data_IF_534746319586
#
_entry.id   IF_534746319586
#
_cell.length_a   1.000
_cell.length_b   1.000
_cell.length_c   1.000
_cell.angle_alpha   90.00
_cell.angle_beta   90.00
_cell.angle_gamma   90.00
#
_symmetry.space_group_name_H-M   'P 1'
#
loop_
_entity.id
_entity.type
_entity.pdbx_description
1 polymer ?
#
# COMPACT_ATOMS: atom_id res chain seq x y z
N UNK A 1 -5.09 5.17 -47.69
CA UNK A 1 -4.48 6.79 -47.94
C UNK A 1 -4.03 6.63 -46.20
N UNK A 2 -4.18 5.89 -45.37
CA UNK A 2 -3.13 6.21 -43.90
C UNK A 2 -2.16 5.38 -44.08
N UNK A 3 -2.39 3.93 -44.20
CA UNK A 3 -0.77 3.58 -45.03
C UNK A 3 0.24 4.07 -46.28
N UNK A 4 -0.51 4.92 -46.84
CA UNK A 4 0.45 5.02 -47.84
C UNK A 4 0.73 6.72 -47.71
N UNK A 5 0.48 7.24 -46.48
CA UNK A 5 0.96 8.58 -45.87
C UNK A 5 1.60 7.87 -44.32
N UNK A 6 1.48 7.17 -43.78
CA UNK A 6 2.51 5.97 -42.99
C UNK A 6 4.16 6.17 -43.17
N UNK A 7 4.10 5.27 -44.45
CA UNK A 7 4.88 4.72 -45.07
C UNK A 7 6.31 6.12 -45.99
N UNK A 8 5.23 6.79 -46.38
CA UNK A 8 6.36 7.80 -46.70
C UNK A 8 6.74 9.40 -46.04
N UNK A 9 6.31 9.24 -44.81
CA UNK A 9 6.39 10.80 -43.92
C UNK A 9 6.54 9.95 -42.97
N UNK A 10 6.50 8.68 -41.82
CA UNK A 10 6.14 9.18 -40.73
C UNK A 10 7.53 8.00 -39.93
N UNK A 11 8.63 7.27 -40.66
CA UNK A 11 9.31 6.23 -40.44
C UNK A 11 10.25 6.65 -39.21
N UNK A 12 10.42 7.98 -38.87
CA UNK A 12 11.19 8.94 -37.64
C UNK A 12 10.15 8.84 -36.88
N UNK A 13 9.23 8.61 -36.96
CA UNK A 13 8.11 9.12 -35.44
C UNK A 13 7.71 8.00 -34.47
N UNK A 14 8.14 8.14 -33.02
CA UNK A 14 7.48 7.15 -32.21
C UNK A 14 6.23 6.18 -32.56
N UNK A 15 5.97 5.38 -32.79
CA UNK A 15 5.25 4.55 -33.19
C UNK A 15 3.73 4.50 -31.87
N UNK A 16 3.96 5.42 -31.41
CA UNK A 16 2.89 6.03 -30.05
C UNK A 16 2.12 6.69 -30.71
N UNK A 17 2.42 7.81 -31.64
CA UNK A 17 1.41 9.05 -32.21
C UNK A 17 0.98 8.12 -33.28
N UNK A 18 1.72 7.17 -34.08
CA UNK A 18 0.76 6.89 -35.65
C UNK A 18 -0.06 5.96 -34.80
N UNK A 19 0.21 4.72 -33.43
CA UNK A 19 -1.17 4.21 -32.89
C UNK A 19 -2.41 4.69 -32.29
N UNK A 20 -2.11 5.90 -32.31
CA UNK A 20 -3.06 6.96 -31.21
C UNK A 20 -4.05 7.84 -32.77
N UNK A 21 -3.06 8.28 -33.90
CA UNK A 21 -4.10 8.61 -34.98
C UNK A 21 -5.03 7.03 -35.23
N UNK A 22 -4.49 6.36 -35.28
CA UNK A 22 -5.18 4.89 -35.90
C UNK A 22 -6.32 4.70 -35.19
N UNK A 23 -6.32 4.77 -33.87
CA UNK A 23 -7.08 4.58 -32.88
C UNK A 23 -8.18 5.98 -32.88
N UNK A 24 -7.75 7.08 -33.25
CA UNK A 24 -8.78 7.90 -33.64
C UNK A 24 -9.25 8.36 -34.44
N UNK A 25 -8.98 8.04 -35.78
CA UNK A 25 -9.54 8.03 -36.88
C UNK A 25 -10.73 6.36 -36.82
N UNK A 26 -10.07 5.34 -36.53
CA UNK A 26 -11.09 3.80 -35.91
C UNK A 26 -12.26 4.48 -35.41
N UNK A 27 -12.02 5.00 -34.61
CA UNK A 27 -12.98 5.77 -33.44
C UNK A 27 -14.14 6.27 -34.19
N UNK A 28 -13.58 7.00 -35.08
CA UNK A 28 -14.47 8.14 -35.62
C UNK A 28 -15.12 7.79 -36.59
N UNK A 29 -14.10 6.76 -37.52
CA UNK A 29 -14.84 6.06 -38.40
C UNK A 29 -16.25 4.85 -38.20
N UNK A 30 -16.41 4.48 -36.76
CA UNK A 30 -17.00 3.86 -35.94
C UNK A 30 -18.47 4.36 -35.64
N UNK A 31 -17.79 5.86 -34.88
CA UNK A 31 -18.93 6.47 -35.11
C UNK A 31 -19.58 7.14 -35.94
N UNK A 32 -19.21 7.42 -36.80
CA UNK A 32 -19.87 7.43 -38.26
C UNK A 32 -20.92 6.30 -38.79
N UNK A 33 -19.88 5.11 -38.89
CA UNK A 33 -21.32 3.82 -39.10
C UNK A 33 -22.01 3.70 -37.76
N UNK A 34 -22.06 4.03 -37.23
CA UNK A 34 -22.94 3.91 -35.80
C UNK A 34 -23.97 5.30 -35.95
N UNK A 35 -24.00 6.12 -36.35
CA UNK A 35 -24.72 7.51 -36.36
C UNK A 35 -24.55 8.46 -34.85
N UNK A 36 -23.68 8.14 -34.73
CA UNK A 36 -23.43 8.82 -33.28
C UNK A 36 -21.98 9.83 -33.17
N UNK A 37 -22.72 11.39 -33.12
CA UNK A 37 -22.07 12.21 -32.68
C UNK A 37 -22.08 13.37 -34.10
N UNK A 38 -22.71 14.75 -34.06
CA UNK A 38 -23.70 15.30 -32.54
C UNK A 38 -24.40 16.64 -33.75
N UNK A 39 -24.83 17.58 -33.05
CA UNK A 39 -25.98 17.88 -31.96
C UNK A 39 -27.38 17.59 -32.30
N UNK A 40 -28.00 17.09 -31.14
CA UNK A 40 -29.42 17.45 -30.87
C UNK A 40 -29.73 19.09 -31.89
N UNK A 41 -30.33 19.31 -32.79
CA UNK A 41 -31.39 19.85 -33.47
C UNK A 41 -31.19 20.28 -35.29
N UNK A 42 -32.02 19.67 -35.69
CA UNK A 42 -32.18 20.33 -37.45
C UNK A 42 -31.62 20.57 -38.65
N UNK A 43 -30.26 20.33 -38.40
CA UNK A 43 -29.06 20.35 -39.08
C UNK A 43 -28.25 19.37 -39.50
N UNK A 44 -28.67 18.01 -39.68
CA UNK A 44 -27.65 16.83 -40.10
C UNK A 44 -26.85 17.65 -41.28
N UNK A 45 -26.10 17.96 -40.68
CA UNK A 45 -24.73 18.12 -41.80
C UNK A 45 -23.79 16.69 -41.69
N UNK A 46 -24.21 16.11 -43.34
CA UNK A 46 -23.05 15.24 -43.06
C UNK A 46 -22.00 15.67 -43.55
N UNK A 47 -20.80 15.32 -42.14
CA UNK A 47 -19.56 16.04 -42.33
C UNK A 47 -19.01 14.76 -43.40
N UNK A 48 -19.49 15.43 -45.09
CA UNK A 48 -18.68 14.54 -45.62
C UNK A 48 -16.98 14.81 -45.62
N UNK A 49 -16.44 13.65 -44.87
CA UNK A 49 -14.84 13.57 -44.58
C UNK A 49 -14.42 13.50 -46.47
N UNK A 50 -14.26 14.46 -46.74
CA UNK A 50 -13.33 14.53 -47.94
C UNK A 50 -11.70 14.22 -47.78
N UNK A 51 -11.40 13.21 -49.17
CA UNK A 51 -9.75 12.52 -48.60
C UNK A 51 -8.92 14.18 -49.34
N UNK A 52 -9.27 15.24 -49.11
CA UNK A 52 -8.37 16.29 -48.98
C UNK A 52 -8.61 17.04 -47.80
N UNK A 53 -9.93 17.07 -46.80
CA UNK A 53 -10.18 17.48 -45.58
C UNK A 53 -9.49 16.01 -44.74
N UNK A 54 -9.41 15.14 -44.91
CA UNK A 54 -8.61 14.11 -43.97
C UNK A 54 -6.85 14.11 -44.17
N UNK A 55 -6.32 14.51 -45.42
CA UNK A 55 -5.36 15.04 -45.93
C UNK A 55 -4.89 16.16 -44.96
N UNK A 56 -5.26 17.31 -45.02
CA UNK A 56 -5.24 18.25 -44.28
C UNK A 56 -5.01 18.19 -42.92
N UNK A 57 -5.95 17.36 -41.64
CA UNK A 57 -6.41 17.04 -40.79
C UNK A 57 -4.67 16.62 -40.47
N UNK A 58 -4.16 15.49 -40.89
CA UNK A 58 -3.06 14.59 -40.56
C UNK A 58 -1.97 15.89 -41.22
N UNK A 59 -1.76 16.47 -41.40
CA UNK A 59 -0.91 17.48 -42.18
C UNK A 59 -0.72 18.64 -40.53
N UNK A 60 -1.54 18.70 -40.24
CA UNK A 60 -1.72 19.95 -39.29
C UNK A 60 -1.58 19.36 -37.86
N UNK A 61 -2.05 18.06 -37.64
CA UNK A 61 -2.06 16.73 -36.49
C UNK A 61 -0.26 16.52 -36.37
N UNK A 62 0.41 16.42 -37.57
CA UNK A 62 1.69 16.26 -37.85
C UNK A 62 2.43 17.85 -37.63
N UNK A 63 2.36 18.52 -38.17
CA UNK A 63 2.79 19.95 -37.73
C UNK A 63 3.00 20.49 -35.89
N UNK A 64 1.53 20.16 -35.79
CA UNK A 64 1.35 20.37 -34.56
C UNK A 64 2.06 19.20 -33.13
N UNK A 65 2.29 18.37 -33.66
CA UNK A 65 3.54 17.26 -32.87
C UNK A 65 4.52 17.82 -32.76
N UNK A 66 5.29 18.17 -34.37
CA UNK A 66 6.42 18.54 -34.36
C UNK A 66 6.85 19.90 -33.81
N UNK A 67 5.94 20.80 -33.52
CA UNK A 67 5.99 21.97 -32.73
C UNK A 67 5.72 21.22 -31.07
N UNK A 68 5.69 20.79 -30.71
CA UNK A 68 5.05 20.60 -29.05
C UNK A 68 6.35 19.73 -28.21
N UNK A 69 7.54 19.16 -29.80
CA UNK A 69 8.57 19.01 -28.91
C UNK A 69 9.17 20.08 -28.33
N UNK A 70 10.02 19.15 -27.30
CA UNK A 70 10.90 20.51 -26.49
C UNK A 70 11.93 21.03 -27.66
N UNK A 71 12.46 22.21 -27.28
CA UNK A 71 13.91 22.68 -28.01
C UNK A 71 15.11 22.16 -27.21
N UNK A 72 15.98 21.73 -27.79
CA UNK A 72 17.12 20.85 -27.27
C UNK A 72 18.03 22.38 -27.00
N UNK A 73 18.31 22.50 -25.68
CA UNK A 73 19.42 23.56 -24.75
C UNK A 73 18.45 23.88 -23.77
N UNK A 74 17.09 23.81 -23.80
CA UNK A 74 15.57 23.97 -23.00
C UNK A 74 16.24 23.66 -21.32
N UNK A 75 16.37 24.67 -20.77
CA UNK A 75 16.84 24.31 -19.28
C UNK A 75 16.03 23.75 -18.34
N UNK A 76 15.31 21.94 -18.86
CA UNK A 76 14.24 21.67 -18.06
C UNK A 76 14.13 21.59 -16.94
N UNK A 77 15.62 21.19 -15.98
CA UNK A 77 15.62 20.87 -14.84
C UNK A 77 15.24 22.33 -13.95
N UNK A 78 15.81 23.37 -14.42
CA UNK A 78 15.21 24.41 -13.34
C UNK A 78 13.96 24.94 -13.31
N UNK A 79 13.41 24.49 -15.05
CA UNK A 79 11.97 24.26 -14.73
C UNK A 79 11.13 23.71 -14.23
N UNK A 80 11.75 22.35 -13.84
CA UNK A 80 10.79 21.31 -13.39
C UNK A 80 11.03 21.88 -11.97
N UNK A 81 12.35 22.48 -11.49
CA UNK A 81 12.51 22.70 -10.13
C UNK A 81 11.28 23.61 -9.55
N UNK A 82 11.21 24.55 -10.65
CA UNK A 82 10.68 25.89 -10.13
C UNK A 82 9.32 25.60 -10.12
N UNK A 83 8.65 24.63 -10.95
CA UNK A 83 7.28 24.03 -11.41
C UNK A 83 6.72 22.94 -9.96
N UNK A 84 7.71 22.37 -8.96
CA UNK A 84 7.53 21.97 -8.07
C UNK A 84 7.35 22.58 -6.85
N UNK A 85 8.66 23.43 -6.75
CA UNK A 85 9.00 24.56 -5.69
C UNK A 85 7.86 25.49 -5.67
N UNK A 86 7.09 26.09 -6.61
CA UNK A 86 5.83 27.11 -6.45
C UNK A 86 4.87 26.80 -5.61
N UNK A 87 4.50 25.51 -6.58
CA UNK A 87 3.38 25.12 -5.60
C UNK A 87 3.51 24.98 -4.47
N UNK A 88 4.49 24.33 -3.32
CA UNK A 88 4.79 24.30 -2.40
C UNK A 88 4.83 25.07 -1.44
N UNK A 89 4.90 26.61 -2.07
CA UNK A 89 4.66 27.40 -1.15
C UNK A 89 2.87 27.94 -0.62
N UNK A 90 2.31 27.40 -1.49
CA UNK A 90 0.80 27.34 -1.64
C UNK A 90 0.38 26.58 -1.04
N UNK A 91 0.58 25.29 -0.71
CA UNK A 91 -0.13 24.23 0.06
C UNK A 91 0.27 24.70 1.45
N UNK A 92 -0.22 25.61 2.31
CA UNK A 92 -0.70 25.52 3.50
C UNK A 92 -0.94 24.35 3.96
N UNK A 93 -0.72 24.45 5.71
CA UNK A 93 -0.65 23.27 6.46
C UNK A 93 -1.64 22.28 6.72
N UNK A 94 -2.77 22.09 5.67
CA UNK A 94 -3.26 20.57 6.35
C UNK A 94 -2.79 19.60 6.29
N UNK A 95 -1.88 19.49 6.66
CA UNK A 95 -1.01 18.43 7.48
C UNK A 95 -1.63 17.26 7.44
N UNK A 96 -2.90 16.89 7.54
CA UNK A 96 -3.55 16.04 7.37
C UNK A 96 -5.21 15.72 6.81
N UNK A 97 -4.61 14.44 5.69
CA UNK A 97 -6.13 14.20 5.88
C UNK A 97 -6.47 12.51 5.84
N UNK A 98 -7.76 12.21 6.19
CA UNK A 98 -7.93 11.17 6.47
C UNK A 98 -7.98 10.41 5.07
N UNK A 99 -7.37 9.41 4.45
CA UNK A 99 -7.45 8.59 3.00
C UNK A 99 -8.81 7.91 2.70
N UNK A 100 -9.93 8.87 3.12
CA UNK A 100 -11.18 8.35 3.73
C UNK A 100 -11.21 7.17 4.44
N UNK A 101 -10.73 7.14 5.22
CA UNK A 101 -10.86 6.35 6.49
C UNK A 101 -10.12 7.31 7.60
N UNK A 102 -11.45 7.75 8.07
CA UNK A 102 -11.46 8.56 9.65
C UNK A 102 -10.42 7.88 10.56
N UNK A 103 -9.40 6.69 10.69
CA UNK A 103 -9.02 5.99 11.12
C UNK A 103 -7.14 6.07 10.90
N UNK A 104 -6.78 6.74 9.75
CA UNK A 104 -5.75 6.43 9.32
C UNK A 104 -5.14 7.53 9.19
N UNK A 105 -4.65 8.96 10.03
CA UNK A 105 -3.97 9.73 9.52
C UNK A 105 -2.99 9.66 8.89
N UNK A 106 -2.50 10.32 7.37
CA UNK A 106 -1.55 10.42 6.53
C UNK A 106 -0.73 11.65 6.86
N UNK A 107 0.20 11.99 6.52
CA UNK A 107 1.46 13.27 6.12
C UNK A 107 0.78 13.62 4.75
N UNK A 108 0.57 14.96 4.43
CA UNK A 108 0.29 15.86 3.30
C UNK A 108 0.72 16.99 2.91
N UNK A 109 0.25 17.25 1.66
CA UNK A 109 1.64 18.47 1.42
C UNK A 109 2.93 18.99 1.86
N UNK A 110 3.62 19.81 2.14
CA UNK A 110 5.29 20.16 2.09
C UNK A 110 5.46 19.16 3.26
N UNK A 111 5.34 18.82 3.75
CA UNK A 111 5.94 17.70 4.81
C UNK A 111 6.19 16.22 4.07
N UNK A 112 5.29 15.88 3.52
CA UNK A 112 5.51 14.75 2.91
C UNK A 112 6.53 14.69 1.51
N UNK A 113 6.36 16.13 0.59
CA UNK A 113 7.27 16.21 -0.49
C UNK A 113 8.53 16.10 0.41
N UNK A 114 8.93 17.12 1.29
CA UNK A 114 10.08 17.14 1.74
C UNK A 114 10.68 15.50 2.44
N UNK A 115 9.55 14.35 2.85
CA UNK A 115 10.16 13.54 2.84
C UNK A 115 10.66 12.41 1.50
N UNK A 116 9.84 12.65 0.40
CA UNK A 116 10.13 11.95 -0.47
C UNK A 116 11.07 12.59 -1.35
N UNK A 117 11.45 14.30 -1.20
CA UNK A 117 12.94 14.21 -2.05
C UNK A 117 14.05 13.79 -1.19
N UNK A 118 14.01 13.99 -0.33
CA UNK A 118 14.94 13.69 0.76
C UNK A 118 15.14 12.49 0.82
N UNK A 119 14.94 11.75 0.00
CA UNK A 119 14.70 9.68 0.37
C UNK A 119 14.66 9.44 1.63
N UNK A 120 14.25 9.99 2.74
CA UNK A 120 13.80 9.94 4.18
C UNK A 120 13.75 8.22 4.30
N UNK A 121 14.67 7.60 5.37
CA UNK A 121 14.69 6.68 5.72
C UNK A 121 13.45 5.83 6.75
N UNK A 122 13.26 6.68 7.29
CA UNK A 122 11.78 6.44 8.21
C UNK A 122 11.32 7.69 7.71
N UNK A 123 9.86 7.58 7.20
CA UNK A 123 8.60 8.14 7.01
C UNK A 123 7.98 7.77 8.75
N UNK A 124 7.30 9.43 8.72
CA UNK A 124 6.06 9.32 9.66
C UNK A 124 5.05 8.10 9.68
N UNK A 125 4.10 8.40 8.74
CA UNK A 125 3.26 7.50 8.64
C UNK A 125 3.46 6.28 7.56
N UNK A 126 4.32 5.27 7.54
CA UNK A 126 4.36 4.11 6.67
C UNK A 126 3.17 3.62 6.18
N UNK A 127 2.23 3.62 4.70
CA UNK A 127 1.05 2.99 4.65
C UNK A 127 1.47 1.70 3.61
N UNK A 128 0.90 0.69 3.40
CA UNK A 128 0.93 -0.50 2.41
C UNK A 128 -0.99 -0.59 2.17
N UNK A 129 -1.29 -0.14 1.06
CA UNK A 129 -2.42 -0.61 0.59
C UNK A 129 -2.33 -2.43 -0.07
N UNK A 130 -3.05 -3.00 0.85
CA UNK A 130 -3.09 -4.16 0.16
C UNK A 130 -4.52 -4.98 -0.36
N UNK A 131 -4.48 -5.48 -1.48
CA UNK A 131 -5.77 -6.08 -1.90
C UNK A 131 -5.77 -7.38 -1.64
N UNK A 132 -7.09 -7.69 -1.35
CA UNK A 132 -7.27 -8.89 -0.75
C UNK A 132 -7.93 -10.09 -2.59
N UNK A 133 -7.99 -11.07 -2.36
CA UNK A 133 -7.70 -12.39 -3.25
C UNK A 133 -9.68 -12.45 -3.34
N UNK A 134 -10.02 -12.55 -2.43
CA UNK A 134 -11.91 -12.49 -2.24
C UNK A 134 -11.84 -10.97 -1.14
N UNK A 135 -12.82 -10.33 -1.96
CA UNK A 135 -12.57 -9.01 -1.71
C UNK A 135 -14.14 -8.50 -1.18
N UNK A 136 -15.06 -9.55 -1.47
CA UNK A 136 -16.75 -9.59 -1.30
C UNK A 136 -17.17 -10.08 0.27
N UNK A 137 -16.42 -10.42 1.27
CA UNK A 137 -16.52 -10.87 2.15
C UNK A 137 -15.76 -10.61 3.32
N UNK A 138 -16.42 -9.67 4.68
CA UNK A 138 -15.38 -9.46 5.14
C UNK A 138 -14.97 -10.12 6.75
N UNK A 139 -15.80 -11.18 6.58
CA UNK A 139 -14.95 -12.16 8.13
C UNK A 139 -13.59 -12.58 7.03
N UNK A 140 -13.49 -13.13 5.40
CA UNK A 140 -12.50 -13.01 4.86
C UNK A 140 -11.05 -12.16 5.47
N UNK A 141 -11.42 -10.59 5.37
CA UNK A 141 -10.86 -9.78 5.10
C UNK A 141 -10.61 -9.25 6.87
N UNK A 142 -11.05 -9.70 7.46
CA UNK A 142 -10.63 -9.57 8.92
C UNK A 142 -9.63 -10.80 9.46
N UNK A 143 -10.01 -12.20 8.86
CA UNK A 143 -8.91 -13.30 8.89
C UNK A 143 -7.46 -12.86 8.10
N UNK A 144 -7.73 -12.44 7.00
CA UNK A 144 -6.05 -11.77 6.45
C UNK A 144 -5.77 -10.72 7.44
N UNK A 145 -6.52 -9.67 8.07
CA UNK A 145 -6.20 -8.42 8.69
C UNK A 145 -5.24 -9.26 9.93
N UNK A 146 -6.00 -9.85 10.55
CA UNK A 146 -5.50 -10.89 11.71
C UNK A 146 -3.93 -11.35 12.00
N UNK A 147 -3.50 -11.60 10.22
CA UNK A 147 -2.46 -12.47 9.57
C UNK A 147 -1.32 -11.54 10.01
N UNK A 148 -1.84 -10.26 9.81
CA UNK A 148 -0.97 -9.29 9.26
C UNK A 148 -1.08 -8.59 10.63
N UNK A 149 -1.45 -8.29 11.00
CA UNK A 149 -1.07 -6.87 12.44
C UNK A 149 -0.84 -7.90 13.62
N UNK A 150 0.36 -7.01 14.21
CA UNK A 150 0.83 -7.49 14.67
C UNK A 150 0.04 -7.83 16.43
N UNK A 151 -0.25 -9.37 16.86
CA UNK A 151 -1.22 -9.75 18.03
C UNK A 151 0.09 -10.38 18.74
N UNK A 152 0.07 -9.47 19.68
CA UNK A 152 1.36 -9.91 21.30
C UNK A 152 0.53 -10.66 22.18
N UNK A 153 0.92 -11.54 23.36
CA UNK A 153 0.34 -12.13 24.26
C UNK A 153 -0.17 -11.81 24.74
N UNK A 154 0.44 -9.81 25.04
CA UNK A 154 -1.03 -9.57 25.92
C UNK A 154 -2.13 -9.30 25.31
N UNK A 155 -2.35 -9.00 24.23
CA UNK A 155 -3.95 -8.60 23.46
C UNK A 155 -4.20 -9.89 23.30
N UNK A 156 -4.37 -11.00 23.89
CA UNK A 156 -4.61 -12.75 23.70
C UNK A 156 -5.28 -13.33 25.54
N UNK A 157 -4.25 -12.92 26.21
CA UNK A 157 -4.37 -13.26 27.42
C UNK A 157 -5.21 -12.52 28.40
N UNK A 158 -6.17 -13.15 29.41
CA UNK A 158 -6.52 -12.99 30.37
C UNK A 158 -6.07 -12.36 31.16
N UNK A 159 -5.05 -12.96 32.34
CA UNK A 159 -4.05 -13.01 33.10
C UNK A 159 -2.46 -14.07 33.04
N UNK A 160 -1.40 -13.08 33.79
CA UNK A 160 -0.44 -13.60 33.47
C UNK A 160 -0.51 -13.55 34.87
N UNK A 161 -0.17 -14.92 35.64
CA UNK A 161 0.03 -15.07 37.18
C UNK A 161 1.20 -15.46 37.43
N UNK A 162 1.65 -15.36 39.01
CA UNK A 162 2.65 -15.74 39.20
C UNK A 162 2.55 -16.95 40.48
N UNK A 163 2.71 -18.46 40.52
CA UNK A 163 2.43 -19.37 41.31
C UNK A 163 3.85 -19.32 42.31
N UNK A 164 3.46 -19.10 43.67
CA UNK A 164 4.53 -19.15 44.19
C UNK A 164 4.30 -20.53 45.88
N UNK A 165 4.44 -21.43 45.58
CA UNK A 165 4.00 -22.85 46.44
C UNK A 165 6.05 -23.10 46.82
N UNK A 166 5.50 -23.77 47.50
CA UNK A 166 6.54 -24.18 48.78
C UNK A 166 7.35 -24.84 48.42
N UNK A 167 7.23 -26.01 47.05
CA UNK A 167 7.65 -26.51 45.83
C UNK A 167 7.92 -26.45 44.40
N UNK A 168 7.39 -25.15 44.80
CA UNK A 168 7.06 -25.22 42.94
C UNK A 168 6.94 -23.58 42.64
N UNK A 169 7.55 -23.32 41.62
CA UNK A 169 7.39 -21.54 41.08
C UNK A 169 7.35 -21.93 39.94
N UNK A 170 6.23 -21.33 39.49
CA UNK A 170 5.55 -21.09 38.08
C UNK A 170 4.66 -19.85 37.54
N UNK A 171 4.87 -19.37 36.32
CA UNK A 171 3.88 -18.39 35.77
C UNK A 171 3.29 -19.01 35.21
N UNK A 172 1.81 -18.85 35.24
CA UNK A 172 0.67 -19.22 34.55
C UNK A 172 -0.06 -18.07 33.59
N UNK A 173 -0.18 -18.75 32.54
CA UNK A 173 -0.94 -17.69 31.93
C UNK A 173 -1.92 -18.20 30.79
N UNK A 174 -2.79 -17.46 31.22
CA UNK A 174 -4.36 -17.72 31.23
C UNK A 174 -4.71 -16.91 29.60
N UNK A 175 -5.64 -17.95 28.35
CA UNK A 175 -5.69 -17.61 26.93
C UNK A 175 -6.82 -17.44 27.53
N UNK A 176 -7.30 -15.87 26.81
CA UNK A 176 -8.47 -15.61 26.26
C UNK A 176 -9.42 -16.20 25.21
N UNK A 177 -10.30 -17.50 25.05
CA UNK A 177 -10.42 -18.47 23.70
C UNK A 177 -11.70 -17.41 23.39
N UNK A 178 -12.41 -16.83 24.15
CA UNK A 178 -13.53 -16.44 23.34
C UNK A 178 -12.77 -14.85 22.66
N UNK A 179 -11.92 -14.36 23.58
CA UNK A 179 -11.24 -13.01 22.21
C UNK A 179 -10.53 -13.48 20.84
N UNK A 180 -9.59 -15.51 20.92
CA UNK A 180 -9.53 -15.52 19.79
C UNK A 180 -10.39 -15.60 19.12
N UNK A 181 -11.10 -16.25 19.29
CA UNK A 181 -12.77 -16.69 18.04
C UNK A 181 -13.20 -15.54 17.79
N UNK A 182 -13.54 -14.16 18.18
CA UNK A 182 -13.44 -13.21 18.19
C UNK A 182 -12.88 -12.48 16.99
N UNK A 183 -12.05 -12.65 17.23
CA UNK A 183 -10.57 -11.70 15.81
C UNK A 183 -10.06 -13.17 15.07
N UNK A 184 -10.82 -14.27 15.16
CA UNK A 184 -10.69 -15.17 14.10
C UNK A 184 -9.19 -15.76 13.76
N UNK A 185 -8.42 -15.09 14.64
CA UNK A 185 -6.96 -15.63 14.83
C UNK A 185 -6.50 -17.17 14.59
N UNK A 186 -6.18 -17.58 13.50
CA UNK A 186 -5.63 -18.97 13.52
C UNK A 186 -4.17 -19.44 14.08
N UNK A 187 -4.62 -19.77 15.66
CA UNK A 187 -3.76 -19.69 16.72
C UNK A 187 -4.19 -21.04 17.35
N UNK A 188 -3.08 -21.92 17.46
CA UNK A 188 -2.52 -23.49 18.29
C UNK A 188 -1.83 -22.76 19.87
N UNK A 189 -2.22 -23.69 20.77
CA UNK A 189 -1.48 -23.08 21.76
C UNK A 189 -0.15 -23.80 21.51
N UNK A 190 0.34 -24.92 20.91
CA UNK A 190 1.33 -25.48 20.50
C UNK A 190 2.28 -24.22 19.92
N UNK A 191 1.61 -23.18 18.63
CA UNK A 191 2.36 -21.99 18.06
C UNK A 191 2.13 -20.80 19.33
N UNK A 192 1.76 -21.09 19.77
CA UNK A 192 2.04 -19.99 21.34
C UNK A 192 3.42 -20.73 22.07
N UNK A 193 3.30 -21.69 22.49
CA UNK A 193 4.57 -22.44 22.72
C UNK A 193 6.02 -22.24 21.81
N UNK A 194 5.42 -23.00 20.44
CA UNK A 194 6.87 -22.62 19.74
C UNK A 194 7.32 -21.43 19.91
N UNK A 195 6.34 -19.93 19.76
CA UNK A 195 6.95 -18.51 19.73
C UNK A 195 7.57 -18.47 21.19
N UNK A 196 7.30 -18.87 22.02
CA UNK A 196 7.64 -18.24 23.83
C UNK A 196 9.57 -18.99 23.51
N UNK A 197 9.11 -20.08 22.89
CA UNK A 197 10.53 -20.81 22.89
C UNK A 197 11.42 -20.04 21.76
N UNK A 198 10.85 -19.53 20.75
CA UNK A 198 12.09 -19.32 19.92
C UNK A 198 12.36 -17.73 20.07
N UNK A 199 11.69 -17.45 21.21
CA UNK A 199 12.15 -15.82 21.82
C UNK A 199 13.39 -15.55 22.11
N UNK A 200 14.27 -14.97 21.75
CA UNK A 200 16.01 -14.88 22.16
C UNK A 200 15.88 -14.07 23.37
N UNK A 201 14.94 -13.61 23.29
CA UNK A 201 14.90 -12.67 24.96
C UNK A 201 14.28 -13.53 25.88
N UNK A 202 13.78 -14.74 26.35
CA UNK A 202 13.24 -15.33 27.27
C UNK A 202 14.36 -16.62 27.37
N UNK A 203 14.95 -16.74 26.76
CA UNK A 203 16.08 -17.92 26.16
C UNK A 203 15.62 -18.90 27.17
N UNK A 204 14.37 -19.75 27.43
CA UNK A 204 13.79 -20.66 28.11
C UNK A 204 13.97 -22.17 26.93
N UNK A 205 13.77 -23.05 28.10
CA UNK A 205 14.08 -24.24 27.61
C UNK A 205 12.56 -25.17 27.09
N UNK A 206 12.78 -26.32 26.42
CA UNK A 206 11.54 -26.88 26.28
C UNK A 206 10.99 -27.76 27.63
N UNK A 207 12.23 -27.69 28.22
CA UNK A 207 11.68 -28.62 29.38
C UNK A 207 10.83 -27.72 30.89
N UNK A 208 10.96 -26.62 30.15
CA UNK A 208 10.58 -25.33 31.25
C UNK A 208 8.88 -25.04 30.74
N UNK A 209 8.05 -25.40 29.58
CA UNK A 209 7.04 -24.98 29.43
C UNK A 209 6.45 -26.54 29.44
N UNK A 210 5.45 -26.15 30.38
CA UNK A 210 3.89 -27.40 30.18
C UNK A 210 2.73 -26.88 29.66
N UNK A 211 1.73 -27.23 28.85
CA UNK A 211 0.53 -26.84 28.60
C UNK A 211 -0.30 -28.11 29.18
N UNK A 212 -0.70 -27.29 30.52
CA UNK A 212 -1.99 -27.81 31.57
C UNK A 212 -3.21 -28.05 31.28
N UNK A 213 -3.56 -27.20 30.11
CA UNK A 213 -5.01 -27.35 29.87
C UNK A 213 -5.54 -26.50 28.12
N UNK A 214 -6.39 -26.33 27.14
CA UNK A 214 -6.74 -25.90 25.99
C UNK A 214 -6.58 -24.70 26.11
N UNK A 215 -6.37 -23.72 27.69
CA UNK A 215 -6.01 -22.34 27.78
C UNK A 215 -4.97 -21.74 28.48
N UNK A 216 -4.46 -22.96 29.59
CA UNK A 216 -3.47 -22.58 30.29
C UNK A 216 -1.73 -23.40 30.34
N UNK A 217 -1.06 -21.94 30.04
CA UNK A 217 0.62 -22.53 30.02
C UNK A 217 1.03 -22.62 31.37
N UNK A 218 1.73 -23.43 32.04
CA UNK A 218 2.76 -23.02 32.60
C UNK A 218 4.22 -22.89 32.18
N UNK A 219 5.04 -22.16 33.17
CA UNK A 219 6.05 -21.19 32.69
C UNK A 219 7.27 -22.35 33.98
N UNK A 220 8.04 -22.62 33.71
CA UNK A 220 9.02 -22.89 35.60
C UNK A 220 10.10 -22.77 34.71
N UNK A 221 10.21 -20.97 34.70
CA UNK A 221 11.86 -20.24 34.89
C UNK A 221 12.69 -20.72 35.55
N UNK A 222 14.40 -21.20 34.79
CA UNK A 222 15.31 -21.43 35.87
C UNK A 222 15.73 -20.07 36.31
N UNK A 223 17.05 -20.60 37.31
CA UNK A 223 17.26 -19.29 37.77
C UNK A 223 18.94 -19.36 38.21
N UNK A 224 19.39 -18.76 38.29
CA UNK A 224 20.81 -18.63 38.54
C UNK A 224 21.72 -18.15 39.40
N UNK A 225 22.22 -19.37 40.32
CA UNK A 225 21.93 -18.71 41.53
C UNK A 225 22.51 -17.34 42.01
N UNK A 226 23.27 -16.87 40.97
CA UNK A 226 23.59 -14.82 40.79
C UNK A 226 22.51 -13.89 41.27
N UNK A 227 21.46 -14.66 41.02
CA UNK A 227 20.25 -13.39 40.64
C UNK A 227 19.22 -13.84 41.89
N UNK A 228 18.25 -12.63 42.12
CA UNK A 228 16.87 -13.37 43.04
C UNK A 228 15.92 -13.96 41.63
N UNK A 229 15.47 -14.85 42.39
CA UNK A 229 15.20 -15.41 41.60
C UNK A 229 13.33 -14.26 41.39
N UNK A 230 13.32 -13.76 42.11
CA UNK A 230 11.92 -12.66 42.23
C UNK A 230 12.12 -12.14 40.69
N UNK A 231 13.87 -11.49 40.58
CA UNK A 231 13.97 -10.69 39.37
C UNK A 231 13.59 -10.91 38.07
N UNK A 232 14.09 -12.75 38.13
CA UNK A 232 14.34 -13.31 36.59
C UNK A 232 12.71 -13.56 36.35
N UNK A 233 11.80 -13.67 37.39
CA UNK A 233 10.16 -13.91 37.20
C UNK A 233 9.78 -12.67 36.73
N UNK A 234 10.22 -11.52 37.18
CA UNK A 234 9.39 -10.11 36.95
C UNK A 234 10.04 -9.66 35.42
N UNK A 235 11.26 -10.26 34.86
CA UNK A 235 12.17 -10.07 33.53
C UNK A 235 11.28 -10.74 33.01
N UNK A 236 10.61 -12.56 32.99
CA UNK A 236 10.13 -12.83 32.25
C UNK A 236 9.17 -12.44 32.09
N UNK A 237 7.65 -11.81 32.98
CA UNK A 237 6.42 -11.32 32.95
C UNK A 237 6.45 -10.22 31.97
N UNK A 238 7.44 -9.25 32.60
CA UNK A 238 6.94 -7.96 31.62
C UNK A 238 7.65 -8.42 29.94
N UNK A 239 8.84 -9.45 29.91
CA UNK A 239 8.84 -9.43 28.10
C UNK A 239 7.45 -10.40 27.71
N UNK A 240 7.47 -11.06 28.33
CA UNK A 240 6.03 -12.36 27.86
C UNK A 240 4.59 -11.51 27.18
N UNK A 241 4.50 -10.10 28.27
CA UNK A 241 3.53 -9.29 27.85
C UNK A 241 3.87 -8.61 26.07
N UNK A 242 4.95 -8.46 25.53
CA UNK A 242 5.46 -8.02 24.45
C UNK A 242 5.95 -8.92 23.30
N UNK A 243 5.58 -10.18 23.96
CA UNK A 243 6.16 -11.58 22.70
C UNK A 243 4.87 -11.80 21.96
N UNK A 244 5.53 -11.31 20.82
CA UNK A 244 4.80 -11.71 19.52
C UNK A 244 4.24 -12.72 19.16
N UNK A 245 3.23 -13.44 18.87
CA UNK A 245 2.37 -14.44 18.69
C UNK A 245 2.36 -14.55 17.34
N UNK A 246 1.86 -13.38 16.70
CA UNK A 246 0.86 -13.81 15.21
C UNK A 246 1.04 -12.29 13.81
N UNK A 247 1.76 -12.33 13.32
CA UNK A 247 0.97 -10.70 12.57
C UNK A 247 3.07 -10.37 12.40
N UNK A 248 3.35 -9.18 11.86
CA UNK A 248 4.62 -8.78 11.72
C UNK A 248 5.32 -7.41 12.80
N UNK A 249 6.31 -7.94 13.60
CA UNK A 249 7.09 -6.84 14.26
C UNK A 249 6.76 -5.96 13.84
N UNK A 250 7.12 -5.20 12.45
CA UNK A 250 7.31 -3.81 12.16
C UNK A 250 5.70 -3.49 11.46
N UNK A 251 4.53 -3.95 11.55
CA UNK A 251 3.63 -3.46 11.27
C UNK A 251 2.94 -3.10 12.69
N UNK A 252 1.89 -1.77 13.21
CA UNK A 252 1.38 -1.22 14.02
C UNK A 252 0.11 -1.82 13.92
N UNK A 253 -0.28 -1.60 12.98
CA UNK A 253 -2.04 -2.06 12.93
C UNK A 253 -2.32 -2.03 11.31
N UNK A 254 -3.68 -2.62 11.59
CA UNK A 254 -3.82 -3.24 10.03
C UNK A 254 -5.39 -2.38 10.02
N UNK A 255 -6.24 -2.01 8.96
CA UNK A 255 -7.78 -1.42 8.96
C UNK A 255 -8.28 -2.25 7.75
N UNK A 256 -9.08 -2.60 7.35
CA UNK A 256 -10.06 -2.91 6.55
C UNK A 256 -10.68 -1.50 6.30
N UNK A 257 -10.69 -1.46 4.75
CA UNK A 257 -11.23 -0.42 4.40
C UNK A 257 -12.19 -0.46 3.30
N UNK A 258 -13.12 -0.15 2.89
CA UNK A 258 -14.47 -0.19 2.18
C UNK A 258 -14.20 0.39 0.29
N UNK A 259 -14.15 -0.14 -0.29
CA UNK A 259 -14.30 1.16 -1.89
C UNK A 259 -15.52 0.75 -2.11
N UNK A 260 -15.76 2.88 -1.61
CA UNK A 260 -17.61 2.73 -2.42
C UNK A 260 -17.51 3.39 -3.71
N UNK A 261 -16.48 3.62 -4.74
CA UNK A 261 -16.07 4.06 -5.99
C UNK A 261 -17.41 3.60 -6.65
N UNK A 262 -18.51 2.58 -6.62
CA UNK A 262 -19.07 1.84 -7.45
C UNK A 262 -20.46 1.59 -6.31
N UNK A 263 -21.44 2.39 -6.35
CA UNK A 263 -22.90 2.54 -5.48
C UNK A 263 -23.41 1.34 -5.82
N UNK A 264 -23.51 1.04 -7.19
CA UNK A 264 -24.34 -0.50 -7.77
C UNK A 264 -23.50 -1.74 -7.77
N UNK A 265 -22.28 -1.37 -7.06
CA UNK A 265 -22.13 -2.74 -6.82
C UNK A 265 -21.99 -3.75 -5.40
N UNK A 266 -21.16 -4.83 -4.98
CA UNK A 266 -21.39 -5.20 -3.76
C UNK A 266 -19.99 -4.53 -3.32
N UNK A 267 -20.12 -4.23 -2.16
CA UNK A 267 -18.73 -3.48 -1.11
C UNK A 267 -17.48 -4.31 -1.42
N UNK A 268 -16.56 -3.64 -1.68
CA UNK A 268 -15.25 -4.37 -2.08
C UNK A 268 -14.41 -3.60 -1.11
N UNK A 269 -13.99 -5.23 -0.45
CA UNK A 269 -12.52 -4.57 0.88
C UNK A 269 -11.10 -4.77 0.72
N UNK A 270 -10.85 -3.91 0.98
CA UNK A 270 -9.07 -3.43 0.77
C UNK A 270 -8.51 -3.47 2.14
N UNK A 271 -7.12 -3.99 2.52
CA UNK A 271 -6.61 -3.79 3.68
C UNK A 271 -5.66 -2.48 3.61
N UNK A 272 -5.34 -1.49 4.83
CA UNK A 272 -4.67 -0.67 4.59
C UNK A 272 -3.61 -0.74 5.95
N UNK A 273 -2.72 -1.22 5.87
CA UNK A 273 -1.69 -2.01 7.09
C UNK A 273 -0.93 -0.18 6.95
N UNK A 274 -0.30 -0.36 8.52
CA UNK A 274 0.69 0.88 8.84
C UNK A 274 1.59 0.06 9.22
N UNK A 275 3.05 0.19 8.19
CA UNK A 275 4.01 -0.37 8.56
C UNK A 275 5.01 -0.03 7.53
N UNK A 276 6.16 -1.07 7.96
CA UNK A 276 7.63 -1.13 6.66
C UNK A 276 7.59 -2.19 6.59
N UNK A 277 6.93 -3.11 6.80
CA UNK A 277 7.48 -4.91 6.04
C UNK A 277 6.74 -5.34 4.56
N UNK A 278 7.39 -4.65 3.70
CA UNK A 278 6.37 -4.68 2.45
C UNK A 278 6.68 -6.24 2.04
N UNK A 279 8.01 -6.65 1.86
CA UNK A 279 8.06 -8.14 1.71
C UNK A 279 7.31 -9.27 2.35
N UNK A 280 7.03 -9.20 3.66
CA UNK A 280 6.33 -10.32 4.16
C UNK A 280 4.63 -10.05 3.75
N UNK A 281 4.33 -8.73 3.71
CA UNK A 281 2.73 -8.59 3.25
C UNK A 281 2.64 -8.93 2.24
N UNK A 282 3.81 -9.25 1.34
CA UNK A 282 3.48 -9.71 -0.39
C UNK A 282 3.34 -10.84 0.21
N UNK A 283 3.83 -11.82 0.99
CA UNK A 283 4.10 -12.87 0.51
C UNK A 283 2.76 -13.88 1.53
N UNK A 284 2.40 -12.81 2.39
CA UNK A 284 0.86 -13.35 3.05
C UNK A 284 -0.08 -14.07 1.88
N UNK A 285 -0.24 -14.64 2.18
CA UNK A 285 -1.55 -16.01 2.15
C UNK A 285 -2.66 -15.10 1.48
N UNK A 286 -3.88 -14.86 0.64
CA UNK A 286 -4.94 -13.98 0.46
C UNK A 286 -4.97 -12.88 0.16
N UNK A 287 -3.32 -12.50 -0.38
CA UNK A 287 -3.12 -11.18 -0.61
C UNK A 287 -2.58 -10.90 -1.81
N UNK A 288 -3.09 -10.23 -2.91
CA UNK A 288 -2.81 -10.33 -4.41
C UNK A 288 -1.43 -9.35 -4.44
N UNK A 289 -0.18 -10.18 -4.38
CA UNK A 289 1.01 -9.43 -4.83
C UNK A 289 1.18 -8.89 -5.78
N UNK A 290 0.61 -8.91 -7.26
CA UNK A 290 0.35 -7.80 -7.95
C UNK A 290 0.18 -6.53 -7.87
N UNK A 291 -1.20 -6.29 -6.93
CA UNK A 291 -1.78 -5.10 -6.53
C UNK A 291 -0.98 -4.07 -5.45
N UNK A 292 -0.13 -4.74 -4.66
CA UNK A 292 0.21 -4.09 -3.11
C UNK A 292 0.61 -2.80 -3.80
N UNK A 293 0.72 -1.80 -2.86
CA UNK A 293 1.42 -0.13 -2.78
C UNK A 293 1.74 0.08 -2.06
N UNK A 294 2.66 -0.01 -1.66
CA UNK A 294 3.63 0.85 -0.64
C UNK A 294 3.77 2.36 -0.66
N UNK A 295 3.41 3.43 0.30
CA UNK A 295 4.23 4.90 0.47
C UNK A 295 5.86 5.22 0.46
N UNK A 296 6.44 4.19 1.30
CA UNK A 296 7.85 4.19 1.23
C UNK A 296 8.81 3.72 0.48
N UNK A 297 8.90 4.97 -0.68
CA UNK A 297 10.05 4.29 -1.77
C UNK A 297 10.90 4.10 -1.19
N UNK A 298 11.77 3.91 -0.24
CA UNK A 298 13.23 3.10 0.20
C UNK A 298 12.42 1.73 0.46
N UNK A 299 11.49 0.96 0.98
CA UNK A 299 11.13 0.21 1.59
C UNK A 299 10.88 -0.79 -0.14
N UNK A 300 9.89 0.34 -0.77
CA UNK A 300 9.89 -0.49 -2.07
C UNK A 300 11.19 -0.91 -3.16
N UNK A 301 12.15 0.01 -2.52
CA UNK A 301 13.37 0.07 -3.81
C UNK A 301 14.05 -1.11 -2.92
N UNK A 302 14.19 -1.68 -1.95
CA UNK A 302 14.63 -2.59 -1.67
C UNK A 302 14.10 -3.93 -1.72
N UNK A 303 12.70 -3.92 -2.02
CA UNK A 303 11.56 -5.25 -2.38
C UNK A 303 11.54 -4.95 -4.00
N UNK A 304 10.96 -4.28 -4.24
CA UNK A 304 10.46 -4.50 -5.94
C UNK A 304 11.95 -3.74 -6.84
N UNK A 305 12.65 -3.24 -6.16
CA UNK A 305 14.08 -2.46 -7.25
C UNK A 305 14.03 -1.07 -7.84
N UNK A 306 14.89 -0.80 -8.28
CA UNK A 306 14.79 0.93 -8.64
C UNK A 306 13.49 1.20 -10.03
N UNK A 307 13.09 0.77 -10.47
CA UNK A 307 12.15 1.08 -11.38
C UNK A 307 10.87 1.08 -10.77
N UNK A 308 10.33 0.38 -9.52
CA UNK A 308 8.85 0.58 -8.88
C UNK A 308 9.02 1.44 -8.10
N UNK A 309 10.59 1.95 -7.87
CA UNK A 309 10.68 3.07 -6.40
C UNK A 309 11.03 4.46 -7.39
N UNK A 310 11.39 4.72 -8.63
CA UNK A 310 10.95 5.39 -9.67
C UNK A 310 9.43 6.08 -9.79
N UNK A 311 8.59 4.87 -10.34
CA UNK A 311 6.99 5.19 -9.91
C UNK A 311 6.65 5.67 -8.36
N UNK A 312 6.90 4.85 -7.72
CA UNK A 312 5.87 5.32 -6.59
C UNK A 312 6.62 6.80 -6.51
N UNK A 313 7.65 7.38 -6.49
CA UNK A 313 8.10 8.20 -6.40
C UNK A 313 7.09 9.57 -7.18
N UNK A 314 6.81 8.89 -8.75
CA UNK A 314 5.82 10.52 -9.28
C UNK A 314 4.50 9.80 -8.67
N UNK A 315 4.01 9.16 -8.13
CA UNK A 315 2.85 8.65 -7.46
C UNK A 315 2.50 9.35 -6.23
N UNK A 316 3.52 9.49 -5.78
CA UNK A 316 3.39 9.94 -4.48
C UNK A 316 3.61 11.19 -4.46
N UNK A 317 4.36 12.18 -5.57
CA UNK A 317 4.38 13.39 -6.06
C UNK A 317 2.80 13.97 -6.91
N UNK A 318 2.92 12.74 -7.26
CA UNK A 318 1.15 13.36 -7.79
C UNK A 318 -0.19 13.43 -7.03
N UNK A 319 0.05 12.03 -6.10
CA UNK A 319 -0.96 11.84 -5.21
C UNK A 319 -1.38 13.19 -4.04
N UNK A 320 0.12 13.79 -3.73
CA UNK A 320 0.09 14.84 -2.89
C UNK A 320 -0.24 16.49 -3.07
N UNK A 321 -0.21 16.65 -4.74
CA UNK A 321 -0.15 17.57 -5.70
C UNK A 321 -1.61 17.52 -5.74
N UNK A 322 -2.23 16.69 -6.25
CA UNK A 322 -3.52 16.45 -6.80
C UNK A 322 -4.78 16.80 -5.52
N UNK A 323 -4.14 16.57 -4.47
CA UNK A 323 -5.30 16.16 -3.07
C UNK A 323 -5.25 17.86 -2.62
N UNK A 324 -4.16 18.42 -3.12
CA UNK A 324 -4.13 19.97 -2.70
C UNK A 324 -5.13 20.65 -4.42
N UNK A 325 -5.53 20.23 -5.14
CA UNK A 325 -5.81 20.80 -6.16
C UNK A 325 -5.23 21.79 -7.51
N UNK A 326 -3.80 21.19 -7.11
CA UNK A 326 -2.60 21.43 -7.51
C UNK A 326 -2.22 20.48 -8.78
N UNK A 327 -2.31 20.84 -9.76
CA UNK A 327 -1.92 20.10 -11.02
C UNK A 327 -0.58 20.79 -11.89
N UNK A 328 0.33 19.75 -11.77
CA UNK A 328 1.41 19.90 -12.45
C UNK A 328 1.88 18.71 -13.51
N UNK A 329 2.25 18.69 -14.53
CA UNK A 329 2.50 17.87 -15.65
C UNK A 329 3.17 16.85 -15.27
N UNK A 330 3.52 16.11 -15.02
CA UNK A 330 3.74 14.35 -14.68
C UNK A 330 5.33 14.32 -15.40
N UNK A 331 5.42 14.78 -16.32
CA UNK A 331 6.86 14.96 -17.07
C UNK A 331 7.85 16.12 -16.35
N UNK A 332 7.65 16.72 -15.40
CA UNK A 332 7.91 17.17 -14.21
C UNK A 332 8.84 16.43 -13.10
N UNK A 333 7.92 15.50 -12.80
CA UNK A 333 8.47 14.06 -11.87
C UNK A 333 9.36 13.54 -11.72
#
# INVERSE_FOLDING_TARGET
ILNSYISTSLNDTNGVFIDKIIQFVTKLSDNCKNGQNYPSNDNKTYVNVTSKTLNYFLQLCFRKYQKASIDPGTAVGAICAQSIGEPATQMTLKTFHFAGVAAMNITLGVPRLKEIINAAIKISTPIISVPIDVNDDIDYARRVKGRIEKTTLGHVCTCISEIFSNEIYCIRIELDIHRIKLLQLEINIEMIVKAILSSSILKLRPNQVSIMSESSILLYPQHKESKSKYFVFQQIKYHLHSLLIKGFQSVNRAIVHIDESNKSEKPKYKLLVEGNDLRSVISTRSVVSTGVTCNSTLVVYKVLGVEAARQTIINEISYTMKNHGINVDIRHF
#
